data_IF_775169367064
#
_entry.id   IF_775169367064
#
_cell.length_a   1.000
_cell.length_b   1.000
_cell.length_c   1.000
_cell.angle_alpha   90.00
_cell.angle_beta   90.00
_cell.angle_gamma   90.00
#
_symmetry.space_group_name_H-M   'P 1'
#
loop_
_entity.id
_entity.type
_entity.pdbx_description
1 polymer ?
#
# COMPACT_ATOMS: atom_id res chain seq x y z
N UNK A 1 18.51 21.68 16.22
CA UNK A 1 18.29 19.99 15.74
C UNK A 1 17.81 19.90 14.81
N UNK A 2 18.42 19.76 13.60
CA UNK A 2 17.74 18.87 12.38
C UNK A 2 16.38 18.23 12.70
N UNK A 3 15.24 18.56 11.78
CA UNK A 3 14.41 17.66 11.88
C UNK A 3 14.38 16.53 10.83
N UNK A 4 14.09 15.41 12.22
CA UNK A 4 14.42 14.24 10.64
C UNK A 4 13.40 13.94 9.57
N UNK A 5 13.38 13.56 8.84
CA UNK A 5 12.66 12.76 7.64
C UNK A 5 12.23 11.30 8.00
N UNK A 6 11.20 11.27 7.90
CA UNK A 6 10.35 9.76 7.85
C UNK A 6 10.86 9.16 6.27
N UNK A 7 11.54 8.72 5.66
CA UNK A 7 11.74 8.18 4.23
C UNK A 7 11.01 6.97 4.39
N UNK A 8 10.45 6.07 5.18
CA UNK A 8 9.62 5.25 4.86
C UNK A 8 8.25 5.86 6.01
N UNK A 9 6.88 5.15 5.59
CA UNK A 9 5.76 5.34 7.27
C UNK A 9 4.73 4.68 6.03
N UNK A 10 4.35 3.70 7.09
CA UNK A 10 3.34 2.75 6.42
C UNK A 10 1.91 2.96 7.77
N UNK A 11 1.83 4.01 6.36
CA UNK A 11 0.23 4.91 6.86
C UNK A 11 -0.98 3.54 6.20
N UNK A 12 -0.38 3.63 4.83
CA UNK A 12 -1.57 2.86 4.03
C UNK A 12 -1.09 0.85 4.57
N UNK A 13 -0.28 0.68 5.43
CA UNK A 13 0.00 -0.89 6.05
C UNK A 13 0.51 -0.99 7.36
N UNK A 14 -0.68 -0.27 8.39
CA UNK A 14 -0.14 -0.43 9.20
C UNK A 14 -0.02 -1.69 10.24
N UNK A 15 1.05 -1.32 11.01
CA UNK A 15 1.71 -2.41 11.75
C UNK A 15 0.36 -3.41 12.59
N UNK A 16 -0.42 -4.33 12.10
CA UNK A 16 -1.31 -4.87 12.88
C UNK A 16 -1.03 -5.45 14.53
N UNK A 17 -1.20 -5.23 15.43
CA UNK A 17 -0.93 -5.53 16.59
C UNK A 17 -2.26 -6.21 17.21
N UNK A 18 -2.17 -7.53 16.88
CA UNK A 18 -3.94 -7.96 17.49
C UNK A 18 -4.79 -7.20 16.67
N UNK A 19 -5.65 -6.37 17.58
CA UNK A 19 -7.11 -5.80 17.51
C UNK A 19 -6.77 -4.16 17.05
N UNK A 20 -5.11 -3.97 16.75
CA UNK A 20 -4.75 -2.81 17.06
C UNK A 20 -3.81 -2.59 16.08
N UNK A 21 -4.08 -1.27 15.35
CA UNK A 21 -3.52 -0.91 14.45
C UNK A 21 -2.72 0.85 14.86
N UNK A 22 -1.19 0.28 14.23
CA UNK A 22 -0.25 1.33 14.82
C UNK A 22 0.53 1.94 13.36
N UNK A 23 0.46 2.96 13.24
CA UNK A 23 1.69 3.52 11.93
C UNK A 23 3.05 3.45 12.77
N UNK A 24 3.75 3.30 12.35
CA UNK A 24 5.06 3.04 12.26
C UNK A 24 6.33 3.65 11.26
N UNK A 25 7.27 4.43 10.86
CA UNK A 25 8.19 5.02 10.72
C UNK A 25 9.48 4.48 10.42
N UNK A 26 10.20 4.75 9.14
CA UNK A 26 11.80 4.48 9.69
C UNK A 26 12.22 6.12 9.14
N UNK A 27 13.04 6.77 9.78
CA UNK A 27 13.73 7.86 9.49
C UNK A 27 15.19 7.70 8.52
N UNK A 28 15.31 9.06 8.53
CA UNK A 28 16.76 9.09 7.36
C UNK A 28 18.19 8.89 7.98
N UNK A 29 17.89 8.63 9.16
CA UNK A 29 19.10 7.64 10.18
C UNK A 29 18.74 6.40 9.46
N UNK A 30 17.62 5.43 9.88
CA UNK A 30 17.39 4.42 9.83
C UNK A 30 17.09 3.94 11.35
N UNK A 31 16.57 5.27 11.70
CA UNK A 31 15.68 4.74 13.16
C UNK A 31 14.46 4.30 13.06
N UNK A 32 13.72 3.19 13.20
CA UNK A 32 12.23 3.09 13.41
C UNK A 32 11.64 3.64 14.39
N UNK A 33 10.92 3.97 14.11
CA UNK A 33 9.80 4.31 15.52
C UNK A 33 8.34 4.75 15.53
N UNK A 34 7.88 4.86 16.53
CA UNK A 34 6.38 5.11 16.62
C UNK A 34 6.11 6.63 17.03
N UNK A 35 4.99 6.57 16.79
CA UNK A 35 4.62 8.20 17.29
C UNK A 35 3.51 7.94 18.67
N UNK A 36 3.84 9.11 20.01
CA UNK A 36 3.56 8.64 21.20
C UNK A 36 2.24 8.20 20.84
N UNK A 37 1.40 9.39 20.14
CA UNK A 37 -0.11 8.65 20.21
C UNK A 37 -0.56 7.30 19.50
N UNK A 38 0.65 7.08 18.56
CA UNK A 38 0.45 5.08 18.11
C UNK A 38 0.71 4.64 19.40
N UNK A 39 1.81 5.12 20.60
CA UNK A 39 2.09 4.08 21.39
C UNK A 39 1.12 3.83 22.51
N UNK A 40 0.23 5.07 22.61
CA UNK A 40 -0.91 5.05 23.34
C UNK A 40 -2.06 4.24 22.62
N UNK A 41 -2.75 4.42 21.42
CA UNK A 41 -3.70 3.46 21.00
C UNK A 41 -3.38 2.43 20.95
N UNK A 42 -1.78 1.47 20.43
CA UNK A 42 -2.01 0.37 20.97
C UNK A 42 -2.52 -0.43 22.13
N UNK A 43 -2.21 0.44 23.18
CA UNK A 43 -2.37 -0.14 24.28
C UNK A 43 -3.51 0.59 24.84
N UNK A 44 -5.14 0.75 23.86
CA UNK A 44 -5.75 1.18 24.30
C UNK A 44 -6.18 2.25 25.15
N UNK A 45 -5.31 3.24 25.32
CA UNK A 45 -5.54 5.23 25.95
C UNK A 45 -7.03 5.12 25.38
N UNK A 46 -8.01 6.31 26.06
CA UNK A 46 -8.80 6.57 25.74
C UNK A 46 -8.48 7.81 24.47
N UNK A 47 -9.23 7.82 23.59
CA UNK A 47 -8.95 9.08 22.51
C UNK A 47 -8.92 10.61 23.05
N UNK A 48 -9.37 10.51 24.14
CA UNK A 48 -9.41 11.87 24.55
C UNK A 48 -8.16 12.39 25.82
N UNK A 49 -7.47 11.44 26.00
CA UNK A 49 -6.57 11.40 26.70
C UNK A 49 -4.52 12.18 26.03
N UNK A 50 -4.56 13.60 26.53
CA UNK A 50 -3.24 13.76 25.98
C UNK A 50 -2.00 13.28 25.78
N UNK A 51 -1.19 14.03 24.74
CA UNK A 51 -0.33 12.87 24.17
C UNK A 51 0.92 12.57 25.14
N UNK A 52 0.54 12.76 26.35
CA UNK A 52 1.91 12.68 27.28
C UNK A 52 0.73 11.83 28.06
N UNK A 53 -0.36 10.86 28.58
CA UNK A 53 -0.99 10.00 28.85
C UNK A 53 -0.18 9.08 29.12
N UNK A 54 0.23 8.07 28.71
CA UNK A 54 1.14 7.05 28.59
C UNK A 54 2.42 7.83 29.89
N UNK A 55 3.24 8.47 29.18
CA UNK A 55 4.02 9.09 30.12
C UNK A 55 3.95 9.25 31.28
N UNK A 56 3.08 10.08 31.51
CA UNK A 56 2.28 10.23 32.96
C UNK A 56 2.20 9.34 33.85
N UNK A 57 1.39 8.10 33.39
CA UNK A 57 0.92 6.87 34.09
C UNK A 57 2.25 6.08 34.42
N UNK A 58 3.12 5.81 33.67
CA UNK A 58 4.40 5.42 33.73
C UNK A 58 5.07 6.13 35.06
N UNK A 59 5.32 7.14 34.85
CA UNK A 59 5.93 8.12 36.44
C UNK A 59 5.14 8.26 37.69
N UNK A 60 3.82 7.51 37.25
CA UNK A 60 2.73 7.61 38.64
C UNK A 60 2.92 6.61 39.12
N UNK A 61 2.72 6.35 40.96
CA UNK A 61 2.68 5.65 41.56
C UNK A 61 3.86 4.56 41.74
N UNK A 62 3.19 3.20 41.67
CA UNK A 62 4.33 2.03 41.90
C UNK A 62 5.17 1.89 40.64
N UNK A 63 4.54 2.30 39.62
CA UNK A 63 5.15 1.93 38.10
C UNK A 63 6.74 2.79 38.29
N UNK A 64 6.67 3.79 38.73
CA UNK A 64 7.87 4.84 38.23
C UNK A 64 9.23 4.15 39.20
N UNK A 65 8.50 3.36 40.32
CA UNK A 65 9.38 2.50 41.09
C UNK A 65 10.47 1.27 40.07
N UNK A 66 9.29 0.31 38.98
CA UNK A 66 9.78 -0.41 37.80
C UNK A 66 10.47 -0.01 36.73
N UNK A 67 10.57 1.38 36.68
CA UNK A 67 11.43 1.66 35.37
C UNK A 67 12.58 1.46 34.89
N UNK A 68 12.95 0.79 34.18
CA UNK A 68 14.24 0.66 33.80
C UNK A 68 15.00 1.90 33.34
N UNK A 69 16.38 1.86 33.37
CA UNK A 69 17.40 3.09 32.77
C UNK A 69 16.95 3.07 30.90
N UNK A 70 16.80 1.70 30.33
CA UNK A 70 16.38 1.84 29.43
C UNK A 70 15.04 2.37 28.48
N UNK A 71 14.25 1.95 29.70
CA UNK A 71 12.99 2.63 29.14
C UNK A 71 12.68 3.71 29.42
N UNK A 72 13.19 4.45 30.66
CA UNK A 72 13.60 6.02 30.96
C UNK A 72 14.19 6.97 29.66
N UNK A 73 15.55 6.16 29.50
CA UNK A 73 16.47 6.57 28.19
C UNK A 73 15.61 6.76 26.80
N UNK A 74 15.06 5.62 26.51
CA UNK A 74 13.94 5.73 25.04
C UNK A 74 13.02 6.66 25.50
N UNK A 75 11.97 6.73 26.25
CA UNK A 75 11.65 8.18 26.80
C UNK A 75 12.11 9.75 26.45
N UNK A 76 13.24 9.50 27.07
CA UNK A 76 13.52 10.73 27.35
C UNK A 76 14.67 10.65 25.99
N UNK A 77 14.62 9.93 25.05
CA UNK A 77 15.70 10.53 24.03
C UNK A 77 14.83 10.45 22.59
N UNK A 78 13.62 10.71 22.55
CA UNK A 78 12.79 10.87 21.37
C UNK A 78 13.45 11.67 20.58
N UNK A 79 13.32 11.27 18.99
CA UNK A 79 12.72 12.22 17.93
C UNK A 79 12.41 13.07 17.38
N UNK A 80 12.58 14.16 17.13
CA UNK A 80 11.79 15.17 16.40
C UNK A 80 11.49 14.79 15.17
N UNK A 81 11.07 14.35 14.27
CA UNK A 81 10.38 14.01 12.78
C UNK A 81 9.25 14.70 12.21
N UNK A 82 9.57 14.80 10.51
CA UNK A 82 8.52 15.20 9.63
C UNK A 82 8.01 14.06 9.02
N UNK A 83 6.38 13.83 9.02
CA UNK A 83 5.86 12.23 8.73
C UNK A 83 5.39 12.15 7.16
N UNK A 84 5.58 11.62 6.04
CA UNK A 84 5.74 11.64 4.84
C UNK A 84 4.35 12.25 4.57
N UNK A 85 4.18 13.11 2.84
CA UNK A 85 3.36 13.73 2.95
C UNK A 85 2.54 14.66 3.20
N UNK A 86 3.47 15.35 4.79
CA UNK A 86 2.89 16.24 5.14
C UNK A 86 3.54 18.05 4.28
N UNK A 87 2.70 18.32 3.27
CA UNK A 87 3.45 19.84 2.57
C UNK A 87 3.19 21.02 4.16
N UNK A 88 4.13 21.66 4.18
CA UNK A 88 3.85 22.93 4.50
C UNK A 88 4.76 23.05 6.05
N UNK A 89 4.79 23.94 6.65
CA UNK A 89 5.59 24.63 7.78
C UNK A 89 4.81 24.22 8.80
N UNK A 90 5.42 23.01 9.84
CA UNK A 90 4.90 22.42 11.04
C UNK A 90 3.85 20.86 10.89
N UNK A 91 4.27 20.22 11.09
CA UNK A 91 4.04 18.85 11.77
C UNK A 91 5.25 17.89 11.95
N UNK A 92 5.66 18.68 13.06
CA UNK A 92 6.29 18.13 14.29
C UNK A 92 5.88 16.46 14.96
N UNK A 93 6.25 15.91 14.16
CA UNK A 93 5.90 14.43 15.66
C UNK A 93 7.14 14.10 16.52
N UNK A 94 6.91 13.25 17.84
CA UNK A 94 7.76 13.08 18.27
C UNK A 94 7.79 11.40 18.17
N UNK A 95 8.74 11.30 17.64
CA UNK A 95 9.14 9.24 17.10
C UNK A 95 9.72 9.14 18.84
N UNK A 96 9.31 7.40 19.37
CA UNK A 96 9.93 6.62 20.01
C UNK A 96 10.16 5.66 19.73
N UNK A 97 11.70 5.09 19.94
CA UNK A 97 12.15 3.77 19.50
C UNK A 97 10.95 3.09 19.36
N UNK A 98 10.98 2.23 18.54
CA UNK A 98 10.27 1.27 18.39
C UNK A 98 9.74 0.23 19.09
N UNK A 99 11.14 -0.30 19.77
CA UNK A 99 11.20 -1.49 20.81
C UNK A 99 10.72 -0.77 22.30
N UNK A 100 10.11 0.24 22.43
CA UNK A 100 10.04 1.06 23.50
C UNK A 100 8.41 0.45 24.20
N UNK A 101 7.45 0.17 22.84
CA UNK A 101 6.29 -0.44 23.07
C UNK A 101 6.62 -1.92 23.72
N UNK A 102 7.37 -2.68 23.11
CA UNK A 102 7.76 -3.59 23.51
C UNK A 102 8.14 -4.20 25.32
N UNK A 103 8.92 -3.09 25.89
CA UNK A 103 9.31 -2.97 26.76
C UNK A 103 8.24 -2.48 28.10
N UNK A 104 7.46 -1.29 27.34
CA UNK A 104 6.40 -1.11 28.41
C UNK A 104 5.34 -2.18 28.74
N UNK A 105 5.17 -2.82 27.66
CA UNK A 105 4.11 -4.37 27.25
C UNK A 105 4.75 -5.19 28.54
N UNK A 106 6.00 -5.32 28.43
CA UNK A 106 6.81 -6.23 29.32
C UNK A 106 6.98 -5.82 31.02
N UNK A 107 6.97 -4.66 31.12
CA UNK A 107 6.79 -3.84 32.58
C UNK A 107 5.54 -3.87 32.93
N UNK A 108 4.58 -3.75 32.21
CA UNK A 108 3.10 -3.98 32.22
C UNK A 108 2.77 -5.49 33.00
N UNK A 109 2.94 -6.54 32.05
CA UNK A 109 2.93 -7.58 32.71
C UNK A 109 3.72 -8.33 33.95
N UNK A 110 4.78 -7.81 33.69
CA UNK A 110 5.63 -8.06 35.11
C UNK A 110 4.78 -7.13 36.77
N UNK A 111 4.53 -5.90 36.38
CA UNK A 111 3.51 -5.36 37.27
C UNK A 111 2.34 -6.14 37.74
N UNK A 112 1.66 -6.66 36.30
CA UNK A 112 0.40 -7.04 37.14
C UNK A 112 0.44 -8.66 37.50
N UNK A 113 1.80 -9.28 36.93
CA UNK A 113 2.04 -10.85 38.19
C UNK A 113 2.55 -10.12 39.48
N UNK A 114 3.07 -8.59 40.01
CA UNK A 114 3.30 -8.88 41.55
C UNK A 114 2.00 -7.89 41.55
N UNK A 115 1.51 -7.94 41.50
CA UNK A 115 -0.27 -7.54 41.86
C UNK A 115 -0.18 -5.91 41.98
N UNK A 116 0.84 -5.06 41.67
CA UNK A 116 1.06 -3.96 41.93
C UNK A 116 0.12 -2.41 41.25
N UNK A 117 -0.17 -3.69 39.78
CA UNK A 117 -1.57 -2.64 39.28
C UNK A 117 -2.64 -2.04 39.59
N UNK A 118 -2.98 -0.88 39.42
CA UNK A 118 -4.46 -0.68 39.84
C UNK A 118 -4.97 -1.25 38.73
N UNK A 119 -6.53 -1.14 38.58
CA UNK A 119 -7.73 -1.68 37.84
C UNK A 119 -7.98 -1.64 36.44
N UNK A 120 -7.72 -0.19 36.39
CA UNK A 120 -7.05 0.71 35.27
C UNK A 120 -6.21 0.23 33.95
N UNK A 121 -4.98 0.27 34.83
CA UNK A 121 -3.81 -0.25 34.60
C UNK A 121 -3.71 -2.17 34.50
N UNK A 122 -4.62 -2.73 35.06
CA UNK A 122 -4.47 -4.32 34.54
C UNK A 122 -5.01 -4.48 33.39
N UNK A 123 -5.92 -3.55 33.11
CA UNK A 123 -6.52 -3.50 31.21
C UNK A 123 -5.23 -3.19 30.45
N UNK A 124 -4.46 -2.30 30.56
CA UNK A 124 -3.32 -2.19 30.04
C UNK A 124 -2.39 -3.13 29.99
N UNK A 125 -2.26 -4.06 30.79
CA UNK A 125 -1.62 -4.69 30.82
C UNK A 125 -2.07 -6.26 30.38
N UNK A 126 -3.21 -6.45 30.42
CA UNK A 126 -3.76 -7.35 29.30
C UNK A 126 -3.76 -6.91 28.28
N UNK A 127 -4.18 -5.85 27.76
CA UNK A 127 -3.39 -5.34 26.42
C UNK A 127 -2.17 -5.77 25.71
N UNK A 128 -1.51 -5.96 26.82
CA UNK A 128 0.00 -5.79 26.54
C UNK A 128 0.23 -7.40 26.53
N UNK A 129 -0.26 -8.34 26.87
CA UNK A 129 -0.23 -9.67 26.56
C UNK A 129 -0.71 -9.94 25.43
N UNK A 130 -1.77 -9.40 25.00
CA UNK A 130 -1.99 -9.92 23.65
C UNK A 130 -0.63 -9.07 22.48
N UNK A 131 -0.25 -8.36 22.71
CA UNK A 131 0.41 -7.32 22.03
C UNK A 131 1.92 -8.48 21.70
N UNK A 132 2.59 -8.91 22.97
CA UNK A 132 3.59 -9.19 23.03
C UNK A 132 3.14 -10.59 22.19
N UNK A 133 2.28 -11.29 22.48
CA UNK A 133 1.85 -12.98 22.08
C UNK A 133 1.67 -12.73 20.83
N UNK A 134 0.99 -11.28 20.08
CA UNK A 134 0.73 -11.28 18.25
C UNK A 134 2.26 -11.17 18.06
N UNK A 135 3.05 -10.37 18.59
CA UNK A 135 4.46 -9.83 18.02
C UNK A 135 6.02 -11.41 17.87
N UNK A 136 5.07 -12.10 19.03
CA UNK A 136 6.07 -13.25 19.05
C UNK A 136 5.77 -14.18 17.76
N UNK A 137 4.54 -14.55 17.50
CA UNK A 137 4.25 -15.03 16.70
C UNK A 137 4.73 -14.52 15.81
N UNK A 138 4.76 -13.77 14.59
CA UNK A 138 5.68 -12.71 13.93
C UNK A 138 6.55 -13.29 13.88
N UNK A 139 7.50 -12.64 15.03
CA UNK A 139 8.89 -12.42 15.22
C UNK A 139 9.18 -14.17 15.08
N UNK A 140 8.87 -14.91 15.37
CA UNK A 140 9.30 -16.68 14.88
C UNK A 140 9.33 -16.88 13.82
N UNK A 141 7.67 -16.64 12.74
CA UNK A 141 8.00 -16.82 11.68
C UNK A 141 8.99 -15.53 10.64
N UNK A 142 9.58 -14.58 11.26
CA UNK A 142 10.73 -13.73 10.74
C UNK A 142 11.82 -14.10 10.42
N UNK A 143 11.99 -14.52 12.22
CA UNK A 143 13.36 -15.90 11.95
C UNK A 143 13.32 -16.54 11.12
N UNK A 144 12.92 -17.42 11.04
CA UNK A 144 12.69 -18.72 10.18
C UNK A 144 13.02 -18.41 9.13
N UNK A 145 11.72 -17.11 8.62
CA UNK A 145 12.02 -16.89 6.94
C UNK A 145 13.82 -16.24 6.95
N UNK A 146 13.96 -15.29 8.02
CA UNK A 146 15.61 -15.08 7.96
C UNK A 146 16.60 -16.15 7.65
N UNK A 147 16.29 -17.07 8.74
CA UNK A 147 17.51 -18.38 8.25
C UNK A 147 17.47 -19.35 7.78
N UNK A 148 16.36 -19.60 6.97
CA UNK A 148 15.83 -20.36 5.93
C UNK A 148 16.26 -19.61 4.35
N UNK A 149 15.99 -17.97 4.39
CA UNK A 149 16.18 -17.45 3.38
C UNK A 149 14.87 -17.17 2.37
N UNK A 150 13.79 -18.00 3.04
CA UNK A 150 12.49 -17.95 2.37
C UNK A 150 11.92 -16.74 1.97
N UNK A 151 12.18 -15.81 2.87
CA UNK A 151 11.84 -14.30 2.42
C UNK A 151 12.10 -13.95 1.00
N UNK A 152 12.70 -14.49 0.57
CA UNK A 152 12.76 -14.07 -1.28
C UNK A 152 12.13 -15.09 -1.84
N UNK A 153 11.93 -16.09 -1.39
CA UNK A 153 10.62 -17.47 -2.24
C UNK A 153 9.92 -16.68 -2.03
N UNK A 154 8.88 -16.37 -0.89
CA UNK A 154 7.63 -15.75 -0.74
C UNK A 154 7.07 -14.59 -1.98
N UNK A 155 7.83 -13.63 -1.86
CA UNK A 155 7.56 -12.57 -3.31
C UNK A 155 7.94 -13.56 -4.66
N UNK A 156 8.63 -14.31 -5.04
CA UNK A 156 8.61 -15.10 -6.33
C UNK A 156 7.58 -15.97 -6.20
N UNK A 157 6.99 -16.76 -5.17
CA UNK A 157 5.53 -17.49 -5.26
C UNK A 157 4.50 -16.71 -5.29
N UNK A 158 4.31 -15.62 -4.77
CA UNK A 158 3.19 -14.43 -4.80
C UNK A 158 2.95 -14.04 -6.77
N UNK A 159 4.36 -13.68 -7.29
CA UNK A 159 4.21 -12.99 -7.89
C UNK A 159 4.50 -14.36 -9.29
N UNK A 160 4.78 -15.45 -8.84
CA UNK A 160 4.04 -16.59 -9.85
C UNK A 160 2.53 -17.01 -9.81
N UNK A 161 2.04 -17.23 -8.58
CA UNK A 161 0.32 -17.02 -8.89
C UNK A 161 0.00 -15.99 -9.52
N UNK A 162 -0.03 -14.88 -9.39
CA UNK A 162 -0.05 -13.42 -10.15
C UNK A 162 0.16 -13.97 -12.05
N UNK A 163 0.95 -14.64 -12.50
CA UNK A 163 1.37 -14.81 -13.50
C UNK A 163 0.66 -16.40 -14.03
N UNK A 164 0.73 -17.09 -13.32
CA UNK A 164 -0.48 -18.17 -13.50
C UNK A 164 -1.74 -18.02 -13.90
N UNK A 165 -2.04 -17.16 -12.55
CA UNK A 165 -3.53 -16.29 -13.02
C UNK A 165 -3.93 -15.66 -14.49
N UNK A 166 -2.79 -14.86 -14.63
CA UNK A 166 -3.02 -14.35 -15.85
C UNK A 166 -2.63 -14.51 -17.09
N UNK A 167 -1.94 -15.58 -17.00
CA UNK A 167 -0.76 -16.02 -18.37
C UNK A 167 -1.25 -17.63 -18.53
N UNK A 168 -2.06 -17.58 -20.18
CA UNK A 168 -2.56 -19.05 -20.21
C UNK A 168 -1.11 -19.72 -20.66
N UNK A 169 -1.34 -21.14 -20.39
CA UNK A 169 0.14 -22.06 -20.98
C UNK A 169 0.59 -22.17 -22.07
N UNK A 170 -0.73 -22.10 -22.66
CA UNK A 170 -0.52 -22.54 -24.52
C UNK A 170 -0.89 -20.69 -25.05
N UNK A 171 -0.86 -20.56 -26.39
CA UNK A 171 -1.04 -19.75 -27.09
C UNK A 171 -2.53 -20.12 -27.56
N UNK A 172 -3.74 -18.96 -27.47
CA UNK A 172 -4.91 -19.20 -27.61
C UNK A 172 -5.39 -18.24 -29.01
N UNK A 173 -5.89 -19.14 -30.20
CA UNK A 173 -6.70 -18.42 -31.10
C UNK A 173 -6.67 -16.60 -30.78
N UNK A 174 -6.68 -16.61 -31.79
CA UNK A 174 -6.60 -14.99 -32.38
C UNK A 174 -7.57 -14.65 -32.42
N UNK A 175 -8.31 -13.46 -31.32
CA UNK A 175 -9.45 -13.10 -31.60
C UNK A 175 -9.35 -11.52 -31.40
N UNK A 176 -10.62 -10.72 -32.05
CA UNK A 176 -10.08 -9.16 -32.00
C UNK A 176 -10.68 -8.82 -30.64
N UNK A 177 -9.28 -8.15 -29.70
CA UNK A 177 -9.67 -7.75 -28.35
C UNK A 177 -10.12 -6.51 -28.38
N UNK A 178 -9.18 -5.24 -29.28
CA UNK A 178 -9.16 -3.87 -29.03
C UNK A 178 -10.79 -3.65 -30.04
N UNK A 179 -11.72 -2.80 -29.23
CA UNK A 179 -12.61 -2.36 -30.59
C UNK A 179 -12.80 -1.09 -31.12
N UNK A 180 -13.22 -0.84 -32.34
CA UNK A 180 -12.52 0.05 -33.02
C UNK A 180 -12.81 1.22 -32.38
N UNK A 181 -13.68 1.38 -31.43
CA UNK A 181 -13.30 3.24 -30.82
C UNK A 181 -12.29 2.94 -30.04
N UNK A 182 -11.66 2.45 -29.68
CA UNK A 182 -10.09 2.41 -28.81
C UNK A 182 -9.20 3.18 -30.19
N UNK A 183 -9.58 2.63 -31.41
CA UNK A 183 -8.33 3.34 -32.18
C UNK A 183 -8.54 4.54 -33.15
N UNK A 184 -10.42 4.83 -33.52
CA UNK A 184 -11.12 6.14 -33.98
C UNK A 184 -10.56 7.26 -32.63
N UNK A 185 -11.10 7.13 -31.54
CA UNK A 185 -10.74 8.09 -30.93
C UNK A 185 -9.06 8.02 -30.71
N UNK A 186 -8.10 7.32 -30.85
CA UNK A 186 -6.80 7.65 -30.59
C UNK A 186 -6.42 8.48 -32.02
N UNK A 187 -6.86 7.97 -32.88
CA UNK A 187 -6.77 8.83 -33.93
C UNK A 187 -7.00 10.78 -34.10
N UNK A 188 -9.05 10.62 -33.49
CA UNK A 188 -9.89 11.87 -33.31
C UNK A 188 -8.37 12.64 -32.25
N UNK A 189 -7.78 11.94 -31.27
CA UNK A 189 -6.94 12.97 -30.00
C UNK A 189 -5.84 13.84 -30.78
N UNK A 190 -5.21 12.67 -31.85
CA UNK A 190 -3.89 13.45 -32.31
C UNK A 190 -4.52 13.90 -33.68
N UNK A 191 -5.49 14.22 -34.17
CA UNK A 191 -5.99 15.29 -35.36
C UNK A 191 -5.37 14.23 -36.41
N UNK A 192 -5.41 12.77 -36.41
CA UNK A 192 -5.40 11.88 -37.80
C UNK A 192 -6.41 11.58 -38.49
N UNK A 193 -6.23 11.75 -39.79
CA UNK A 193 -7.23 10.86 -40.66
C UNK A 193 -7.53 9.63 -40.18
N UNK A 194 -9.16 8.74 -40.12
CA UNK A 194 -9.08 7.95 -40.02
C UNK A 194 -9.86 7.34 -40.86
N UNK A 195 -8.68 6.40 -41.85
CA UNK A 195 -8.95 6.19 -43.93
C UNK A 195 -8.40 4.98 -43.52
N UNK A 196 -9.39 3.64 -44.59
CA UNK A 196 -8.64 2.72 -44.92
C UNK A 196 -7.17 2.37 -44.85
N UNK A 197 -6.48 3.72 -45.41
CA UNK A 197 -5.01 3.88 -45.76
C UNK A 197 -4.48 4.18 -44.39
N UNK A 198 -4.87 4.91 -43.27
CA UNK A 198 -4.33 5.18 -42.57
C UNK A 198 -3.95 4.33 -41.47
N UNK A 199 -5.08 3.18 -41.40
CA UNK A 199 -5.47 2.36 -40.28
C UNK A 199 -4.55 0.66 -40.72
N UNK A 200 -3.94 1.34 -41.56
CA UNK A 200 -3.31 -0.26 -42.70
C UNK A 200 -1.75 0.17 -42.05
N UNK A 201 -1.54 1.82 -42.32
CA UNK A 201 -0.18 1.90 -42.01
C UNK A 201 0.02 3.38 -41.09
N UNK A 202 -0.62 2.58 -39.46
CA UNK A 202 -0.46 3.00 -38.25
C UNK A 202 0.75 3.39 -38.01
N UNK A 203 0.89 4.84 -37.31
CA UNK A 203 1.90 5.17 -36.31
C UNK A 203 2.37 4.47 -35.90
N UNK A 204 3.65 3.44 -35.65
CA UNK A 204 4.33 3.09 -34.41
C UNK A 204 4.23 3.64 -33.24
N UNK A 205 4.09 5.30 -32.54
CA UNK A 205 4.02 5.15 -31.70
C UNK A 205 2.91 4.86 -30.89
N UNK A 206 1.56 4.46 -32.02
CA UNK A 206 0.49 3.55 -31.29
C UNK A 206 0.87 2.28 -30.32
N UNK A 207 2.12 1.80 -30.55
CA UNK A 207 2.08 0.54 -29.89
C UNK A 207 3.36 0.45 -28.59
N UNK A 208 3.58 1.98 -28.64
CA UNK A 208 4.20 2.33 -27.13
C UNK A 208 3.22 2.72 -26.12
N UNK A 209 2.24 2.98 -26.62
CA UNK A 209 0.69 4.16 -26.14
C UNK A 209 0.17 2.62 -25.66
N UNK A 210 0.14 1.70 -26.66
CA UNK A 210 -1.11 0.76 -25.85
C UNK A 210 0.22 -0.16 -25.08
N UNK A 211 0.96 -0.64 -24.90
CA UNK A 211 2.09 -0.69 -23.63
C UNK A 211 1.43 -0.06 -22.71
N UNK A 212 1.94 1.03 -22.16
CA UNK A 212 1.67 2.34 -21.63
C UNK A 212 0.38 2.19 -20.67
N UNK A 213 -0.67 2.38 -21.52
CA UNK A 213 -2.31 2.74 -21.38
C UNK A 213 -3.22 1.30 -21.30
N UNK A 214 -2.34 0.33 -21.36
CA UNK A 214 -3.10 -1.07 -21.48
C UNK A 214 -2.03 -2.07 -20.84
N UNK A 215 -1.01 -2.46 -21.19
CA UNK A 215 -0.37 -4.00 -20.90
C UNK A 215 0.30 -3.36 -19.40
N UNK A 216 1.09 -2.19 -19.24
CA UNK A 216 2.13 -1.64 -17.98
C UNK A 216 0.84 -1.48 -17.55
N UNK A 217 -0.80 -1.37 -17.20
CA UNK A 217 -1.87 -1.07 -16.28
C UNK A 217 -1.91 -3.03 -15.22
N UNK A 218 -2.09 -4.07 -16.47
CA UNK A 218 -1.55 -4.72 -15.43
C UNK A 218 -1.01 -5.43 -14.10
N UNK A 219 -1.33 -6.21 -13.68
CA UNK A 219 -0.25 -6.40 -12.42
C UNK A 219 0.98 -7.03 -12.72
N UNK A 220 2.18 -6.42 -11.88
CA UNK A 220 3.41 -6.49 -12.14
C UNK A 220 4.02 -7.89 -12.68
N UNK A 221 4.86 -7.56 -13.15
CA UNK A 221 5.38 -8.85 -14.24
C UNK A 221 4.73 -9.71 -15.54
N UNK A 222 3.61 -9.12 -15.55
CA UNK A 222 1.93 -9.46 -16.77
C UNK A 222 3.21 -9.43 -17.74
N UNK A 223 3.53 -8.11 -18.36
CA UNK A 223 3.69 -7.31 -19.18
C UNK A 223 4.99 -8.00 -19.62
N UNK A 224 5.89 -8.28 -18.88
CA UNK A 224 7.57 -8.77 -19.07
C UNK A 224 7.53 -10.35 -19.38
N UNK A 225 6.17 -11.07 -18.68
CA UNK A 225 6.16 -12.34 -19.30
C UNK A 225 5.68 -12.42 -20.68
N UNK A 226 4.62 -11.69 -21.17
CA UNK A 226 3.46 -11.49 -21.98
C UNK A 226 5.03 -11.34 -23.02
N UNK A 227 5.77 -10.58 -23.25
CA UNK A 227 7.09 -10.12 -24.14
C UNK A 227 7.89 -11.44 -24.49
N UNK A 228 8.25 -11.91 -23.28
CA UNK A 228 8.99 -13.05 -23.46
C UNK A 228 8.17 -14.64 -24.00
N UNK A 229 7.10 -14.90 -23.49
CA UNK A 229 6.61 -15.89 -24.24
C UNK A 229 6.09 -15.75 -25.44
N UNK A 230 6.06 -14.41 -26.06
CA UNK A 230 5.49 -14.28 -27.17
C UNK A 230 6.38 -14.53 -28.40
N UNK A 231 6.24 -15.24 -29.20
CA UNK A 231 7.14 -15.89 -30.32
C UNK A 231 7.70 -15.02 -31.24
N UNK A 232 8.82 -15.02 -31.66
CA UNK A 232 9.49 -14.13 -32.68
C UNK A 232 10.12 -14.69 -33.71
N UNK A 233 10.28 -14.39 -35.01
CA UNK A 233 10.42 -14.61 -36.27
C UNK A 233 12.00 -14.54 -36.05
N UNK A 234 12.53 -15.34 -37.18
CA UNK A 234 14.41 -15.38 -37.25
C UNK A 234 14.40 -13.72 -37.83
N UNK A 235 14.06 -12.95 -37.84
CA UNK A 235 13.89 -11.17 -37.85
C UNK A 235 13.66 -10.54 -36.47
N UNK A 236 12.97 -10.94 -35.90
CA UNK A 236 13.38 -10.42 -34.43
C UNK A 236 11.72 -10.24 -34.24
N UNK A 237 10.75 -10.15 -35.17
CA UNK A 237 9.59 -9.91 -35.01
C UNK A 237 8.36 -10.82 -34.34
N UNK A 238 7.77 -9.87 -33.53
CA UNK A 238 6.51 -10.61 -33.28
C UNK A 238 5.46 -11.38 -33.93
N UNK A 239 5.80 -12.75 -33.76
CA UNK A 239 4.57 -13.27 -34.58
C UNK A 239 3.30 -13.70 -34.03
N UNK A 240 2.91 -13.87 -32.59
CA UNK A 240 1.59 -13.60 -32.34
C UNK A 240 1.39 -12.19 -31.15
N UNK A 241 0.36 -11.80 -30.51
CA UNK A 241 0.11 -10.63 -30.20
C UNK A 241 -0.02 -10.76 -28.44
N UNK A 242 0.07 -10.28 -27.55
CA UNK A 242 0.26 -10.32 -26.58
C UNK A 242 -0.67 -10.94 -25.66
N UNK A 243 -2.29 -10.44 -26.39
CA UNK A 243 -3.18 -10.81 -25.55
C UNK A 243 -3.85 -12.49 -25.85
N UNK A 244 -3.42 -13.30 -26.68
CA UNK A 244 -3.24 -14.27 -26.97
C UNK A 244 -2.65 -15.10 -26.07
N UNK A 245 -1.75 -14.63 -25.49
CA UNK A 245 -1.23 -15.50 -23.62
C UNK A 245 -1.84 -15.67 -22.64
N UNK A 246 -3.17 -14.38 -22.63
CA UNK A 246 -4.21 -14.17 -21.44
C UNK A 246 -5.08 -15.41 -21.16
N UNK A 247 -5.11 -15.46 -19.82
CA UNK A 247 -6.36 -16.67 -19.58
C UNK A 247 -7.49 -15.86 -20.03
N UNK A 248 -8.44 -16.58 -20.52
CA UNK A 248 -9.70 -16.57 -20.27
C UNK A 248 -10.66 -15.54 -19.18
N UNK A 249 -10.07 -16.52 -17.86
CA UNK A 249 -11.04 -16.63 -16.51
C UNK A 249 -10.59 -15.04 -16.37
N UNK A 250 -9.50 -14.80 -15.82
CA UNK A 250 -9.10 -13.40 -15.23
C UNK A 250 -8.14 -12.77 -16.52
N UNK A 251 -6.99 -13.09 -17.19
CA UNK A 251 -6.14 -12.44 -18.07
C UNK A 251 -7.32 -11.31 -19.00
N UNK A 252 -7.95 -12.16 -19.44
CA UNK A 252 -9.03 -10.99 -20.77
C UNK A 252 -9.83 -10.10 -20.47
N UNK A 253 -10.43 -10.73 -18.94
CA UNK A 253 -12.02 -9.58 -18.45
C UNK A 253 -11.04 -8.62 -18.25
N UNK A 254 -9.58 -8.72 -17.53
CA UNK A 254 -8.98 -7.58 -16.91
C UNK A 254 -8.39 -6.44 -18.23
N UNK A 255 -7.79 -7.59 -19.12
CA UNK A 255 -7.49 -6.51 -20.32
C UNK A 255 -8.72 -5.50 -21.03
N UNK A 256 -9.65 -6.50 -21.11
CA UNK A 256 -11.03 -6.01 -21.44
C UNK A 256 -11.38 -4.84 -20.67
N UNK A 257 -11.26 -4.79 -19.48
CA UNK A 257 -11.90 -3.73 -18.60
C UNK A 257 -10.84 -2.52 -18.33
N UNK A 258 -9.15 -2.83 -18.32
CA UNK A 258 -8.25 -1.61 -19.02
C UNK A 258 -8.83 -1.25 -20.30
N UNK A 259 -9.30 -1.35 -21.25
CA UNK A 259 -9.24 -1.13 -22.17
C UNK A 259 -10.60 -0.27 -22.70
N UNK A 260 -11.80 -0.46 -21.68
CA UNK A 260 -13.05 0.16 -22.03
C UNK A 260 -12.61 1.45 -21.03
N UNK A 261 -12.08 1.35 -20.14
CA UNK A 261 -11.39 2.49 -18.97
C UNK A 261 -10.53 3.63 -19.79
N UNK A 262 -9.73 3.00 -20.56
CA UNK A 262 -8.77 3.86 -21.63
C UNK A 262 -9.73 4.09 -22.43
N UNK A 263 -10.73 4.08 -23.00
CA UNK A 263 -11.56 4.47 -24.12
C UNK A 263 -12.73 5.40 -23.57
N UNK A 264 -13.17 5.39 -22.54
CA UNK A 264 -13.80 6.46 -21.65
C UNK A 264 -13.14 7.05 -21.37
N UNK A 265 -11.87 7.17 -20.55
CA UNK A 265 -10.43 8.55 -20.70
C UNK A 265 -10.62 9.06 -22.35
N UNK A 266 -10.52 8.22 -23.37
CA UNK A 266 -10.14 9.07 -24.55
C UNK A 266 -11.39 10.00 -24.82
N UNK A 267 -12.76 9.25 -25.37
CA UNK A 267 -13.81 9.88 -24.83
C UNK A 267 -14.07 11.28 -24.12
N UNK A 268 -13.46 11.31 -22.97
CA UNK A 268 -14.23 12.25 -22.12
C UNK A 268 -12.89 13.52 -22.50
N UNK A 269 -11.73 13.32 -23.43
CA UNK A 269 -10.54 14.04 -23.54
C UNK A 269 -10.87 14.92 -24.88
N UNK A 270 -10.12 16.44 -24.73
CA UNK A 270 -10.25 17.24 -26.82
C UNK A 270 -8.88 16.70 -26.97
N UNK A 271 -7.95 16.34 -27.18
CA UNK A 271 -6.72 15.74 -27.70
C UNK A 271 -5.78 15.08 -26.87
N UNK A 272 -5.09 14.29 -27.31
CA UNK A 272 -4.11 13.91 -26.47
C UNK A 272 -3.17 14.09 -25.65
N UNK A 273 -2.95 15.78 -25.59
CA UNK A 273 -2.36 16.04 -24.35
C UNK A 273 -3.35 16.24 -22.98
N UNK A 274 -4.44 16.56 -23.50
CA UNK A 274 -5.60 16.53 -21.94
C UNK A 274 -5.39 15.47 -21.35
N UNK A 275 -5.93 14.23 -22.51
CA UNK A 275 -5.43 12.85 -22.16
C UNK A 275 -4.62 12.44 -21.48
N UNK A 276 -3.06 12.55 -21.60
CA UNK A 276 -2.22 12.59 -20.84
C UNK A 276 -2.18 13.11 -19.61
N UNK A 277 -2.40 14.17 -19.26
CA UNK A 277 -2.66 14.42 -17.77
C UNK A 277 -3.74 14.18 -17.40
N UNK A 278 -5.09 13.50 -18.14
CA UNK A 278 -6.10 13.37 -17.22
C UNK A 278 -5.39 11.67 -16.80
N UNK A 279 -4.86 11.13 -17.70
CA UNK A 279 -4.53 9.43 -17.18
C UNK A 279 -3.78 9.56 -15.75
N UNK A 280 -2.68 10.53 -16.13
CA UNK A 280 -1.59 11.01 -14.78
C UNK A 280 -2.53 11.26 -13.11
N UNK A 281 -3.43 12.11 -13.71
CA UNK A 281 -4.33 12.48 -12.92
C UNK A 281 -5.07 11.02 -11.87
N UNK A 282 -5.72 10.20 -12.91
CA UNK A 282 -6.09 9.18 -12.28
C UNK A 282 -5.15 8.17 -12.05
N UNK A 283 -3.95 8.23 -12.25
CA UNK A 283 -3.28 6.90 -11.77
C UNK A 283 -2.81 7.92 -10.32
N UNK A 284 -2.28 8.67 -9.88
CA UNK A 284 -2.33 10.03 -8.62
C UNK A 284 -3.22 9.80 -7.58
N UNK A 285 -4.56 9.63 -8.40
CA UNK A 285 -5.73 9.17 -7.37
C UNK A 285 -5.93 7.50 -7.38
N UNK A 286 -5.29 6.87 -8.07
CA UNK A 286 -5.59 5.41 -7.92
C UNK A 286 -4.96 5.44 -6.88
N UNK A 287 -3.31 5.41 -6.56
CA UNK A 287 -2.52 5.53 -6.04
C UNK A 287 -2.40 6.32 -4.38
N UNK A 288 -3.72 7.13 -4.66
CA UNK A 288 -3.93 7.82 -3.34
C UNK A 288 -5.47 7.12 -2.80
N UNK A 289 -6.49 6.32 -3.61
CA UNK A 289 -7.54 5.98 -3.72
C UNK A 289 -7.52 4.27 -2.40
N UNK A 290 -6.41 4.05 -2.20
CA UNK A 290 -6.36 3.19 -1.02
C UNK A 290 -7.08 3.69 0.36
N UNK A 291 -7.46 4.70 -0.29
CA UNK A 291 -8.13 5.97 1.23
C UNK A 291 -9.31 6.71 0.49
N UNK A 292 -10.57 6.41 0.38
CA UNK A 292 -11.65 7.02 0.82
C UNK A 292 -12.90 6.48 1.41
N UNK A 293 -13.09 7.46 2.45
CA UNK A 293 -13.96 7.30 3.14
C UNK A 293 -15.87 7.79 1.33
N UNK A 294 -16.41 6.42 2.37
CA UNK A 294 -17.75 6.29 1.63
C UNK A 294 -18.31 8.04 1.41
N UNK A 295 -18.66 8.28 0.61
CA UNK A 295 -18.91 9.51 0.34
C UNK A 295 -20.36 9.50 0.28
N UNK A 296 -21.00 8.74 1.39
CA UNK A 296 -22.35 8.93 2.20
C UNK A 296 -22.60 8.42 3.10
N UNK A 297 -23.38 8.93 4.34
CA UNK A 297 -23.20 7.88 5.54
C UNK A 297 -24.65 7.10 5.55
N UNK A 298 -25.11 5.87 6.08
CA UNK A 298 -26.24 5.26 6.18
C UNK A 298 -26.71 5.55 7.55
N UNK A 299 -28.40 5.61 7.38
CA UNK A 299 -29.00 5.20 8.52
C UNK A 299 -28.97 4.55 9.13
N UNK A 300 -29.69 4.18 10.64
CA UNK A 300 -30.09 2.95 11.14
C UNK A 300 -30.71 1.67 10.36
N UNK A 301 -30.91 1.75 9.17
CA UNK A 301 -31.88 0.86 8.40
C UNK A 301 -31.25 0.69 6.91
N UNK A 302 -30.34 1.23 6.77
CA UNK A 302 -29.04 1.17 5.61
C UNK A 302 -29.43 2.34 4.65
N UNK A 303 -30.25 2.96 4.51
CA UNK A 303 -30.44 4.20 3.32
C UNK A 303 -29.23 5.62 3.46
N UNK A 304 -29.08 5.90 1.87
CA UNK A 304 -28.12 7.20 2.36
C UNK A 304 -28.93 7.90 2.45
N UNK A 305 -27.72 8.84 3.40
CA UNK A 305 -28.31 10.32 3.60
C UNK A 305 -28.42 11.31 2.85
N UNK A 306 -29.07 11.57 2.04
CA UNK A 306 -29.46 13.15 1.18
C UNK A 306 -28.89 14.27 2.05
N UNK A 307 -27.79 14.89 1.98
CA UNK A 307 -26.97 15.84 2.66
C UNK A 307 -27.35 17.14 1.47
N UNK A 308 -28.77 17.68 2.04
CA UNK A 308 -29.08 19.39 1.07
C UNK A 308 -27.93 19.99 1.71
#
# INVERSE_FOLDING_TARGET
>A
MDILKAIAGANDTPLQLGDSTLECYVLEDGSRVFSGNGLQKALKFPGSAGGSALVKMLNAGKLSEKLTIDIIDKINNRKEFARPGSGGRLSKTYGYDATLLIDICNLLIQCREQGILTPKQDEYARTAQTIISSVAKVGIIGLIDEVTGYQHQREKDELQKILQAYIAEDLLPWQKRFPDIFYRELFRLNGWDYTLGSIKKRPGVIGTWTNKLIYEQLPPGVLKELKERTPKSAAGNATARYHQSLTEDIGEPNLSAQINKTVTLFQLSDNMAHMWKQFKKLQERQAGQEQLDMPFSFDENGHTKDDK
#
